data_IF_045635705230
#
_entry.id   IF_045635705230
#
_cell.length_a   1.000
_cell.length_b   1.000
_cell.length_c   1.000
_cell.angle_alpha   90.00
_cell.angle_beta   90.00
_cell.angle_gamma   90.00
#
_symmetry.space_group_name_H-M   'P 1'
#
loop_
_entity.id
_entity.type
_entity.pdbx_description
1 polymer ?
#
# COMPACT_ATOMS: atom_id res chain seq x y z
N UNK A 1 -9.37 -16.88 -21.47
CA UNK A 1 -10.15 -17.09 -20.13
C UNK A 1 -10.47 -18.63 -20.57
N UNK A 2 -10.06 -19.22 -19.37
CA UNK A 2 -10.43 -20.87 -18.96
C UNK A 2 -12.32 -20.63 -18.82
N UNK A 3 -12.69 -21.95 -19.59
CA UNK A 3 -14.06 -21.50 -20.09
C UNK A 3 -14.69 -21.86 -18.03
N UNK A 4 -13.99 -22.60 -16.91
CA UNK A 4 -14.23 -22.45 -16.08
C UNK A 4 -14.93 -20.67 -14.91
N UNK A 5 -13.61 -20.07 -15.33
CA UNK A 5 -13.85 -18.82 -14.88
C UNK A 5 -14.80 -17.92 -15.53
N UNK A 6 -15.48 -18.42 -16.84
CA UNK A 6 -16.25 -17.31 -17.38
C UNK A 6 -17.81 -17.53 -17.08
N UNK A 7 -17.96 -19.01 -16.42
CA UNK A 7 -19.02 -19.07 -15.81
C UNK A 7 -19.20 -18.76 -13.88
N UNK A 8 -18.19 -18.77 -13.79
CA UNK A 8 -17.97 -18.81 -12.01
C UNK A 8 -18.16 -17.13 -12.27
N UNK A 9 -17.12 -16.05 -13.07
CA UNK A 9 -17.89 -14.75 -13.34
C UNK A 9 -19.57 -14.35 -13.85
N UNK A 10 -19.73 -14.91 -14.40
CA UNK A 10 -21.67 -15.11 -14.96
C UNK A 10 -22.31 -15.58 -13.35
N UNK A 11 -22.41 -16.56 -13.02
CA UNK A 11 -22.72 -16.80 -11.71
C UNK A 11 -22.84 -15.62 -10.52
N UNK A 12 -21.70 -14.87 -10.91
CA UNK A 12 -21.66 -14.08 -9.44
C UNK A 12 -22.02 -12.80 -9.83
N UNK A 13 -21.84 -11.90 -10.98
CA UNK A 13 -22.68 -11.25 -11.70
C UNK A 13 -24.36 -11.35 -11.41
N UNK A 14 -24.76 -12.61 -11.87
CA UNK A 14 -26.13 -13.11 -11.65
C UNK A 14 -26.61 -12.76 -10.39
N UNK A 15 -26.45 -13.56 -9.42
CA UNK A 15 -26.39 -13.46 -7.14
C UNK A 15 -26.02 -11.85 -7.54
N UNK A 16 -24.89 -11.17 -7.74
CA UNK A 16 -25.11 -9.64 -7.56
C UNK A 16 -26.14 -8.87 -7.73
N UNK A 17 -26.69 -9.23 -9.01
CA UNK A 17 -28.10 -8.50 -9.87
C UNK A 17 -29.27 -8.57 -8.65
N UNK A 18 -29.36 -10.21 -8.63
CA UNK A 18 -30.44 -10.52 -8.06
C UNK A 18 -30.41 -9.57 -6.56
N UNK A 19 -29.54 -9.76 -5.52
CA UNK A 19 -29.21 -9.01 -4.59
C UNK A 19 -30.01 -7.65 -4.70
N UNK A 20 -29.05 -7.07 -5.52
CA UNK A 20 -28.59 -5.84 -5.86
C UNK A 20 -30.66 -5.49 -5.94
N UNK A 21 -31.24 -6.11 -6.43
CA UNK A 21 -32.83 -5.42 -6.60
C UNK A 21 -33.76 -6.18 -5.25
N UNK A 22 -32.92 -6.50 -4.10
CA UNK A 22 -33.59 -7.27 -2.87
C UNK A 22 -33.23 -5.88 -1.89
N UNK A 23 -32.22 -5.11 -2.47
CA UNK A 23 -31.89 -3.74 -1.37
C UNK A 23 -33.01 -3.29 -0.95
N UNK A 24 -32.71 -3.01 0.35
CA UNK A 24 -34.10 -1.87 0.79
C UNK A 24 -33.81 -0.40 0.41
N UNK A 25 -34.80 0.55 0.31
CA UNK A 25 -34.71 1.40 -0.18
C UNK A 25 -34.41 2.92 0.79
N UNK A 26 -33.86 3.96 -0.26
CA UNK A 26 -33.09 4.86 0.78
C UNK A 26 -33.66 5.62 1.83
N UNK A 27 -35.14 5.27 2.06
CA UNK A 27 -36.03 5.99 2.89
C UNK A 27 -36.09 4.76 4.48
N UNK A 28 -35.71 4.05 4.07
CA UNK A 28 -35.65 2.98 5.20
C UNK A 28 -34.38 3.80 6.35
N UNK A 29 -34.36 3.54 7.79
CA UNK A 29 -32.95 3.82 8.64
C UNK A 29 -32.25 3.12 8.48
N UNK A 30 -30.99 3.02 8.87
CA UNK A 30 -29.84 2.76 8.51
C UNK A 30 -29.62 0.98 9.75
N UNK A 31 -30.43 1.50 10.25
CA UNK A 31 -30.64 0.48 11.60
C UNK A 31 -30.77 -0.34 11.03
N UNK A 32 -31.94 -0.40 10.45
CA UNK A 32 -33.00 -1.90 9.70
C UNK A 32 -32.34 -2.22 8.43
N UNK A 33 -32.05 -0.86 7.90
CA UNK A 33 -30.93 -1.08 6.22
C UNK A 33 -29.92 -2.43 6.47
N UNK A 34 -28.98 -2.36 7.74
CA UNK A 34 -28.14 -3.00 8.02
C UNK A 34 -28.44 -4.89 7.97
N UNK A 35 -29.96 -4.95 8.84
CA UNK A 35 -30.53 -6.20 8.92
C UNK A 35 -30.40 -6.78 7.94
N UNK A 36 -30.90 -6.13 6.38
CA UNK A 36 -31.07 -6.44 5.58
C UNK A 36 -30.22 -7.84 4.82
N UNK A 37 -31.08 -9.19 4.52
CA UNK A 37 -30.18 -10.13 3.90
C UNK A 37 -29.60 -10.00 3.09
N UNK A 38 -30.02 -9.29 2.19
CA UNK A 38 -29.61 -9.30 0.83
C UNK A 38 -28.01 -8.26 0.98
N UNK A 39 -28.58 -7.01 1.47
CA UNK A 39 -27.30 -6.53 1.70
C UNK A 39 -25.96 -7.08 2.71
N UNK A 40 -26.34 -7.69 3.68
CA UNK A 40 -25.15 -8.39 4.47
C UNK A 40 -24.74 -9.60 3.25
N UNK A 41 -25.57 -10.21 2.88
CA UNK A 41 -24.75 -11.29 1.35
C UNK A 41 -23.71 -10.60 0.12
N UNK A 42 -24.69 -8.72 0.33
CA UNK A 42 -23.45 -8.41 -1.06
C UNK A 42 -22.38 -8.00 0.03
N UNK A 43 -22.00 -7.55 1.29
CA UNK A 43 -20.60 -7.56 2.10
C UNK A 43 -19.88 -8.34 1.83
N UNK A 44 -20.56 -9.75 2.15
CA UNK A 44 -19.91 -10.52 2.31
C UNK A 44 -19.12 -11.23 0.97
N UNK A 45 -20.08 -11.32 -0.29
CA UNK A 45 -19.18 -11.46 -1.29
C UNK A 45 -18.33 -10.64 -1.68
N UNK A 46 -18.45 -9.33 -1.36
CA UNK A 46 -17.94 -7.92 -1.87
C UNK A 46 -15.87 -9.11 -1.01
N UNK A 47 -15.99 -8.92 0.73
CA UNK A 47 -15.23 -9.60 1.09
C UNK A 47 -14.40 -10.71 1.31
N UNK A 48 -15.64 -11.68 0.24
CA UNK A 48 -14.64 -12.98 -0.21
C UNK A 48 -13.62 -12.66 -1.33
N UNK A 49 -14.16 -11.91 -2.62
CA UNK A 49 -13.52 -11.45 -3.57
C UNK A 49 -12.62 -11.01 -2.84
N UNK A 50 -12.75 -9.75 -2.38
CA UNK A 50 -10.91 -8.63 -2.04
C UNK A 50 -10.30 -9.70 -0.86
N UNK A 51 -10.39 -10.79 -0.39
CA UNK A 51 -9.63 -11.85 0.63
C UNK A 51 -8.86 -12.63 -1.06
N UNK A 52 -10.25 -13.07 -2.00
CA UNK A 52 -9.48 -13.56 -3.13
C UNK A 52 -8.37 -12.93 -3.66
N UNK A 53 -8.82 -11.94 -3.99
CA UNK A 53 -7.62 -10.64 -5.18
C UNK A 53 -6.19 -10.55 -4.21
N UNK A 54 -6.61 -10.61 -3.05
CA UNK A 54 -5.60 -10.17 -1.94
C UNK A 54 -4.58 -11.39 -1.91
N UNK A 55 -5.24 -12.43 -1.54
CA UNK A 55 -4.38 -13.87 -1.80
C UNK A 55 -3.41 -14.14 -2.71
N UNK A 56 -4.41 -14.41 -3.74
CA UNK A 56 -4.07 -14.38 -5.27
C UNK A 56 -3.16 -13.27 -6.22
N UNK A 57 -3.26 -11.75 -5.64
CA UNK A 57 -2.25 -10.91 -6.22
C UNK A 57 -0.71 -11.31 -5.20
N UNK A 58 -1.02 -11.34 -4.16
CA UNK A 58 0.11 -11.61 -3.68
C UNK A 58 0.81 -13.16 -3.73
N UNK A 59 -0.08 -14.41 -3.73
CA UNK A 59 0.56 -15.70 -4.66
C UNK A 59 1.45 -15.48 -5.51
N UNK A 60 0.97 -14.67 -6.35
CA UNK A 60 1.28 -14.42 -8.11
C UNK A 60 2.54 -13.86 -8.23
N UNK A 61 2.23 -12.60 -7.57
CA UNK A 61 3.49 -11.34 -6.95
C UNK A 61 4.23 -12.38 -7.03
N UNK A 62 4.47 -12.82 -6.30
CA UNK A 62 5.62 -13.64 -5.11
C UNK A 62 6.13 -14.88 -5.97
N UNK A 63 5.48 -15.97 -6.15
CA UNK A 63 5.72 -16.67 -7.21
C UNK A 63 5.97 -16.10 -8.08
N UNK A 64 5.84 -15.06 -9.16
CA UNK A 64 6.68 -14.58 -10.44
C UNK A 64 7.64 -13.77 -10.08
N UNK A 65 7.94 -13.37 -8.95
CA UNK A 65 9.11 -13.23 -8.40
C UNK A 65 10.28 -13.71 -8.09
N UNK A 66 9.74 -15.11 -7.90
CA UNK A 66 10.75 -16.32 -7.36
C UNK A 66 10.97 -16.91 -8.67
N UNK A 67 10.46 -17.26 -9.55
CA UNK A 67 10.53 -17.68 -10.92
C UNK A 67 11.69 -17.28 -11.83
N UNK A 68 11.22 -16.13 -11.40
CA UNK A 68 11.96 -15.05 -12.77
C UNK A 68 13.52 -14.92 -11.97
N UNK A 69 14.69 -15.40 -12.12
CA UNK A 69 15.71 -14.82 -11.70
C UNK A 69 16.11 -13.18 -12.01
N UNK A 70 15.81 -12.83 -13.35
CA UNK A 70 15.71 -11.74 -13.80
C UNK A 70 14.93 -10.44 -13.09
N UNK A 71 13.62 -10.39 -12.51
CA UNK A 71 12.88 -9.58 -11.56
C UNK A 71 13.76 -9.61 -10.21
N UNK A 72 13.56 -11.05 -10.14
CA UNK A 72 14.20 -11.33 -8.61
C UNK A 72 15.47 -10.22 -8.27
N UNK A 73 16.47 -10.63 -9.46
CA UNK A 73 17.71 -9.30 -9.04
C UNK A 73 17.66 -8.16 -8.97
N UNK A 74 16.15 -7.84 -9.77
CA UNK A 74 15.89 -5.97 -10.10
C UNK A 74 14.90 -5.60 -8.70
N UNK A 75 14.25 -6.33 -8.35
CA UNK A 75 13.37 -6.10 -6.77
C UNK A 75 14.42 -5.96 -5.66
N UNK A 76 15.86 -7.09 -5.97
CA UNK A 76 16.58 -7.20 -4.21
C UNK A 76 17.86 -5.60 -4.69
N UNK A 77 18.06 -5.27 -5.73
CA UNK A 77 18.77 -4.19 -6.22
C UNK A 77 17.78 -3.04 -5.71
N UNK A 78 16.57 -2.81 -5.81
CA UNK A 78 16.10 -2.00 -5.77
C UNK A 78 15.84 -1.94 -4.09
N UNK A 79 15.26 -2.98 -3.89
CA UNK A 79 15.06 -3.08 -2.20
C UNK A 79 16.48 -2.90 -1.04
N UNK A 80 17.67 -3.42 -1.84
CA UNK A 80 18.90 -3.22 -1.20
C UNK A 80 18.83 -1.70 -1.83
N UNK A 81 18.92 -0.81 -2.41
CA UNK A 81 19.40 0.49 -2.39
C UNK A 81 18.47 1.10 -1.73
N UNK A 82 17.15 0.91 -1.00
CA UNK A 82 16.15 1.29 -0.45
C UNK A 82 16.98 1.48 1.15
N UNK A 83 17.18 0.16 1.42
CA UNK A 83 17.72 -0.22 2.84
C UNK A 83 19.24 0.45 3.07
N UNK A 84 20.22 1.06 1.81
CA UNK A 84 21.28 1.51 2.01
C UNK A 84 20.84 3.17 2.01
N UNK A 85 19.52 3.74 1.81
CA UNK A 85 19.16 5.02 1.99
C UNK A 85 19.03 4.85 3.58
N UNK A 86 17.66 3.88 3.91
CA UNK A 86 17.26 4.11 5.24
C UNK A 86 18.13 3.88 6.03
N UNK A 87 19.28 3.54 6.01
CA UNK A 87 20.22 3.45 7.16
C UNK A 87 21.15 4.38 7.50
N UNK A 88 21.54 4.75 6.29
CA UNK A 88 21.81 5.97 6.38
C UNK A 88 20.61 7.10 6.95
N UNK A 89 19.70 7.44 6.39
CA UNK A 89 18.72 8.15 6.83
C UNK A 89 18.55 8.13 8.61
N UNK A 90 18.62 6.86 9.19
CA UNK A 90 18.65 6.22 10.44
C UNK A 90 20.10 6.98 11.44
N UNK A 91 21.63 6.27 10.36
CA UNK A 91 22.00 7.03 11.28
C UNK A 91 22.49 8.91 11.29
N UNK A 92 21.92 9.48 10.73
CA UNK A 92 21.77 10.71 10.36
C UNK A 92 21.07 11.51 10.92
N UNK A 93 20.05 10.68 11.61
CA UNK A 93 18.76 11.02 12.99
C UNK A 93 19.32 10.80 13.93
N UNK A 94 19.46 11.95 15.13
CA UNK A 94 19.22 12.12 16.09
C UNK A 94 18.33 12.00 17.03
N UNK A 95 18.31 11.87 18.21
CA UNK A 95 16.78 11.68 18.79
C UNK A 95 16.88 12.23 19.84
N UNK A 96 18.13 12.96 20.83
CA UNK A 96 18.52 14.07 21.57
C UNK A 96 18.56 15.57 21.16
N UNK A 97 18.25 15.77 19.80
CA UNK A 97 18.23 17.20 19.00
C UNK A 97 16.80 17.98 19.77
N UNK A 98 16.04 17.52 20.31
CA UNK A 98 14.82 17.96 21.41
C UNK A 98 15.13 17.96 21.83
N UNK A 99 14.59 19.34 22.74
CA UNK A 99 14.36 18.76 24.50
C UNK A 99 12.67 18.20 24.63
N UNK A 100 13.43 17.03 25.34
CA UNK A 100 11.71 16.33 25.44
C UNK A 100 11.09 17.11 26.50
N UNK A 101 11.59 17.68 27.71
CA UNK A 101 10.77 17.97 28.74
C UNK A 101 10.07 19.53 28.27
N UNK A 102 10.50 20.21 27.26
CA UNK A 102 10.10 21.21 26.64
C UNK A 102 8.64 20.64 25.51
N UNK A 103 8.53 19.29 24.84
CA UNK A 103 7.72 19.42 24.41
C UNK A 103 6.57 18.54 24.85
N UNK A 104 7.04 17.26 26.24
CA UNK A 104 6.21 17.33 27.55
C UNK A 104 5.06 18.31 28.03
N UNK A 105 5.51 19.31 28.51
CA UNK A 105 4.83 20.63 28.61
C UNK A 105 4.14 21.62 27.74
N UNK A 106 4.25 20.92 26.60
CA UNK A 106 3.21 21.39 25.32
C UNK A 106 2.32 20.25 25.71
N UNK A 107 2.48 19.33 25.89
CA UNK A 107 1.06 18.01 26.34
C UNK A 107 1.61 17.09 25.02
N UNK A 108 2.94 16.88 24.24
CA UNK A 108 2.99 15.91 23.40
C UNK A 108 4.26 15.16 24.20
N UNK A 109 3.78 14.47 24.97
CA UNK A 109 4.78 13.27 25.92
C UNK A 109 5.90 12.14 24.51
N UNK A 110 6.34 12.21 24.14
CA UNK A 110 7.49 11.18 23.57
C UNK A 110 8.74 10.66 24.15
N UNK A 111 8.92 9.68 22.81
CA UNK A 111 10.80 9.18 23.62
C UNK A 111 11.77 9.30 22.72
N UNK A 112 13.14 9.60 22.62
CA UNK A 112 14.21 10.06 21.94
C UNK A 112 14.00 9.00 20.74
N UNK A 113 13.88 7.81 21.46
CA UNK A 113 13.70 6.30 20.44
C UNK A 113 12.20 7.30 18.90
N UNK A 114 10.92 7.77 19.33
CA UNK A 114 10.06 8.18 18.45
C UNK A 114 10.68 9.24 17.97
N UNK A 115 11.41 10.38 18.69
CA UNK A 115 12.01 11.65 17.89
C UNK A 115 12.94 10.77 16.96
N UNK A 116 13.71 9.78 17.28
CA UNK A 116 14.90 9.34 15.92
C UNK A 116 14.12 8.75 15.02
N UNK A 117 13.12 8.17 15.04
CA UNK A 117 12.37 7.18 14.09
C UNK A 117 11.79 8.80 13.07
N UNK A 118 10.97 9.76 13.48
CA UNK A 118 10.54 10.66 12.88
C UNK A 118 11.63 11.19 12.10
N UNK A 119 12.80 11.48 12.92
CA UNK A 119 13.78 12.23 12.29
C UNK A 119 14.49 11.54 11.06
N UNK A 120 14.58 10.27 11.09
CA UNK A 120 14.79 8.79 10.40
C UNK A 120 13.69 8.76 9.08
N UNK A 121 12.68 9.23 9.18
CA UNK A 121 11.85 9.35 8.22
C UNK A 121 11.48 10.40 7.61
N UNK A 122 11.61 11.52 8.05
CA UNK A 122 12.35 13.12 7.43
C UNK A 122 13.83 12.88 6.06
N UNK A 123 14.33 12.40 6.98
CA UNK A 123 15.78 12.35 6.47
C UNK A 123 16.05 11.30 5.08
N UNK A 124 15.07 10.07 5.20
CA UNK A 124 14.94 9.38 4.07
C UNK A 124 13.95 9.84 3.30
N UNK A 125 12.80 10.93 3.67
CA UNK A 125 12.22 11.14 2.75
C UNK A 125 13.15 12.36 1.80
N UNK A 126 13.58 13.01 2.24
CA UNK A 126 14.72 14.47 1.78
C UNK A 126 15.83 13.39 1.37
N UNK A 127 16.72 12.55 1.83
CA UNK A 127 16.94 11.37 0.47
C UNK A 127 17.02 11.17 -1.18
N UNK A 128 15.77 10.43 -0.53
CA UNK A 128 15.29 10.25 -1.59
C UNK A 128 14.39 11.26 -2.74
N UNK A 129 14.16 12.62 -2.08
CA UNK A 129 13.85 13.42 -3.01
C UNK A 129 14.99 13.69 -3.34
N UNK A 130 16.36 13.87 -3.17
CA UNK A 130 17.46 14.65 -4.02
C UNK A 130 18.08 13.37 -5.01
N UNK A 131 17.73 11.81 -4.94
CA UNK A 131 17.97 11.05 -5.75
C UNK A 131 17.22 10.96 -6.81
N UNK A 132 15.74 11.32 -5.98
CA UNK A 132 14.65 11.38 -8.02
C UNK A 132 15.17 12.70 -8.24
N UNK A 133 15.07 13.78 -7.85
CA UNK A 133 15.23 15.22 -8.97
C UNK A 133 16.56 14.70 -9.65
N UNK A 134 17.55 14.03 -8.79
CA UNK A 134 19.00 13.68 -9.50
C UNK A 134 19.22 12.71 -10.49
N UNK A 135 18.38 12.01 -10.15
CA UNK A 135 17.89 11.04 -11.43
C UNK A 135 17.15 11.70 -12.85
N UNK A 136 16.08 12.18 -12.57
CA UNK A 136 15.03 13.10 -13.32
C UNK A 136 15.85 14.05 -14.38
N UNK A 137 16.86 14.59 -13.95
CA UNK A 137 17.69 15.46 -14.29
C UNK A 137 18.68 14.98 -15.13
N UNK A 138 19.54 13.59 -14.69
CA UNK A 138 20.66 13.08 -15.59
C UNK A 138 19.86 12.43 -16.55
N UNK A 139 18.43 11.89 -15.90
CA UNK A 139 17.69 10.83 -17.24
C UNK A 139 16.91 11.99 -18.36
N UNK A 140 17.03 13.18 -18.13
CA UNK A 140 16.17 14.58 -19.12
C UNK A 140 17.82 14.59 -19.47
N UNK A 141 18.97 15.13 -19.59
CA UNK A 141 19.87 15.42 -20.25
C UNK A 141 20.84 14.43 -21.34
N UNK A 142 20.93 13.55 -20.84
CA UNK A 142 20.90 11.87 -21.06
C UNK A 142 19.96 11.64 -22.30
N UNK A 143 18.83 12.18 -22.78
CA UNK A 143 17.79 11.83 -23.73
C UNK A 143 18.07 13.00 -24.35
N UNK A 144 18.49 14.22 -23.75
CA UNK A 144 18.89 15.21 -24.95
C UNK A 144 20.15 15.40 -25.90
N UNK A 145 20.69 14.44 -25.01
CA UNK A 145 22.68 14.43 -26.22
C UNK A 145 22.56 12.98 -26.53
N UNK A 146 22.20 11.80 -26.59
CA UNK A 146 21.90 10.80 -27.26
C UNK A 146 20.96 11.33 -27.87
N UNK A 147 21.24 11.19 -28.91
CA UNK A 147 20.57 11.00 -30.35
C UNK A 147 20.52 9.74 -31.03
#
# INVERSE_FOLDING_TARGET
MNKIVKIVLAVLGLLSAVLWYQLPSRDVPAAEAVQNGAMNFMFVITYLLLGIAVVVSLLFSLANLFSNPKSLKKTLMVVGGFIVVLGLAYVLADGTDIDLDAMASRGISTTETTVKRIGTGLNLFFLLVIIAVGSMILGGFKKMFNK
#
